data_IF_448250297896
#
_entry.id   IF_448250297896
#
_cell.length_a   1.000
_cell.length_b   1.000
_cell.length_c   1.000
_cell.angle_alpha   90.00
_cell.angle_beta   90.00
_cell.angle_gamma   90.00
#
_symmetry.space_group_name_H-M   'P 1'
#
loop_
_entity.id
_entity.type
_entity.pdbx_description
1 polymer ?
#
# COMPACT_ATOMS: atom_id res chain seq x y z
N UNK A 1 35.64 -24.89 -38.98
CA UNK A 1 34.53 -24.03 -37.71
C UNK A 1 33.42 -24.30 -38.45
N UNK A 2 32.82 -25.29 -37.45
CA UNK A 2 31.52 -25.56 -38.09
C UNK A 2 31.06 -24.66 -37.23
N UNK A 3 30.07 -24.03 -38.96
CA UNK A 3 28.89 -22.69 -38.77
C UNK A 3 27.86 -24.03 -37.75
N UNK A 4 27.27 -22.69 -36.51
CA UNK A 4 26.18 -23.34 -35.89
C UNK A 4 25.07 -22.83 -36.89
N UNK A 5 24.62 -24.06 -37.74
CA UNK A 5 23.39 -23.68 -38.57
C UNK A 5 22.00 -23.38 -37.89
N UNK A 6 21.83 -22.71 -37.42
CA UNK A 6 20.15 -22.70 -36.65
C UNK A 6 19.18 -23.04 -37.10
N UNK A 7 18.60 -24.05 -37.73
CA UNK A 7 17.55 -25.18 -38.04
C UNK A 7 17.05 -24.95 -36.67
N UNK A 8 15.47 -23.87 -37.10
CA UNK A 8 14.72 -23.12 -36.53
C UNK A 8 13.05 -24.39 -37.10
N UNK A 9 13.29 -25.33 -35.98
CA UNK A 9 12.13 -25.82 -35.87
C UNK A 9 10.80 -24.75 -35.61
N UNK A 10 10.20 -24.40 -36.40
CA UNK A 10 8.95 -23.23 -36.27
C UNK A 10 7.75 -24.10 -35.84
N UNK A 11 7.02 -24.62 -34.91
CA UNK A 11 6.41 -24.96 -34.70
C UNK A 11 5.39 -24.58 -33.30
N UNK A 12 4.16 -25.34 -32.91
CA UNK A 12 3.39 -24.49 -32.27
C UNK A 12 4.06 -24.38 -30.68
N UNK A 13 4.10 -25.56 -29.97
CA UNK A 13 4.79 -25.43 -29.29
C UNK A 13 5.59 -24.01 -28.81
N UNK A 14 6.83 -23.71 -29.64
CA UNK A 14 7.92 -23.01 -29.32
C UNK A 14 6.88 -21.41 -29.73
N UNK A 15 5.46 -21.48 -30.58
CA UNK A 15 5.12 -20.26 -30.68
C UNK A 15 4.14 -19.63 -29.41
N UNK A 16 3.92 -20.85 -28.87
CA UNK A 16 3.00 -20.85 -27.64
C UNK A 16 3.97 -20.58 -25.92
N UNK A 17 5.66 -21.27 -26.51
CA UNK A 17 6.07 -20.88 -25.11
C UNK A 17 6.06 -19.24 -25.25
N UNK A 18 7.16 -18.41 -26.42
CA UNK A 18 7.15 -17.44 -26.43
C UNK A 18 5.53 -16.22 -26.33
N UNK A 19 4.50 -16.70 -26.99
CA UNK A 19 3.35 -15.50 -26.66
C UNK A 19 3.03 -15.64 -25.08
N UNK A 20 3.65 -16.78 -24.18
CA UNK A 20 3.72 -17.13 -23.01
C UNK A 20 4.24 -16.14 -21.80
N UNK A 21 5.71 -16.08 -22.55
CA UNK A 21 6.61 -15.53 -21.92
C UNK A 21 6.50 -13.48 -22.24
N UNK A 22 5.73 -13.57 -23.30
CA UNK A 22 5.16 -11.89 -23.51
C UNK A 22 4.41 -11.18 -22.53
N UNK A 23 3.03 -12.43 -22.29
CA UNK A 23 2.00 -12.40 -21.61
C UNK A 23 2.19 -12.45 -20.40
N UNK A 24 3.34 -13.15 -19.47
CA UNK A 24 4.04 -12.94 -18.79
C UNK A 24 4.79 -11.58 -18.05
N UNK A 25 5.17 -11.39 -18.96
CA UNK A 25 6.62 -9.78 -19.24
C UNK A 25 5.47 -8.53 -18.82
N UNK A 26 4.17 -8.83 -19.72
CA UNK A 26 3.48 -7.49 -19.42
C UNK A 26 2.60 -7.81 -18.84
N UNK A 27 2.16 -9.03 -17.58
CA UNK A 27 1.69 -9.37 -16.37
C UNK A 27 2.29 -8.22 -15.09
N UNK A 28 3.87 -9.37 -15.38
CA UNK A 28 4.53 -8.22 -14.42
C UNK A 28 4.46 -6.86 -14.51
N UNK A 29 4.77 -6.25 -15.48
CA UNK A 29 4.47 -4.86 -15.97
C UNK A 29 3.70 -4.18 -15.21
N UNK A 30 2.60 -4.95 -15.72
CA UNK A 30 1.14 -4.40 -14.79
C UNK A 30 0.90 -4.17 -13.34
N UNK A 31 1.22 -5.36 -12.58
CA UNK A 31 1.65 -5.58 -11.31
C UNK A 31 2.69 -4.41 -10.56
N UNK A 32 3.52 -4.65 -11.52
CA UNK A 32 4.77 -3.68 -10.73
C UNK A 32 4.36 -2.22 -10.84
N UNK A 33 3.44 -1.83 -11.61
CA UNK A 33 2.54 -0.50 -11.56
C UNK A 33 1.87 -0.58 -10.66
N UNK A 34 0.97 -1.16 -10.29
CA UNK A 34 -0.84 -1.32 -9.30
C UNK A 34 0.23 -1.31 -8.02
N UNK A 35 1.41 -1.76 -7.83
CA UNK A 35 1.57 -2.11 -6.35
C UNK A 35 2.43 -1.03 -5.86
N UNK A 36 2.12 0.48 -7.11
CA UNK A 36 2.71 1.74 -6.48
C UNK A 36 1.24 2.91 -6.32
N UNK A 37 0.07 2.28 -6.15
CA UNK A 37 -0.94 2.85 -5.79
C UNK A 37 -0.82 3.65 -4.68
N UNK A 38 0.03 3.30 -3.41
CA UNK A 38 0.03 3.73 -1.98
C UNK A 38 1.56 4.03 -1.81
N UNK A 39 1.55 5.09 -1.02
CA UNK A 39 3.32 5.15 -0.77
C UNK A 39 4.03 6.24 -1.99
N UNK A 40 3.48 6.08 -2.63
CA UNK A 40 4.20 6.67 -4.07
C UNK A 40 3.69 8.19 -4.63
N UNK A 41 4.28 9.42 -4.71
CA UNK A 41 5.86 9.63 -5.22
C UNK A 41 7.01 9.00 -3.59
N UNK A 42 7.94 8.58 -3.81
CA UNK A 42 9.08 7.87 -3.28
C UNK A 42 9.89 9.44 -2.73
N UNK A 43 9.64 9.69 -1.24
CA UNK A 43 10.38 10.69 -0.58
C UNK A 43 11.36 10.61 -0.70
N UNK A 44 12.21 11.06 -1.32
CA UNK A 44 14.11 11.05 -0.63
C UNK A 44 14.29 11.24 0.99
N UNK A 45 15.35 10.49 1.69
CA UNK A 45 15.65 10.64 2.91
C UNK A 45 15.88 11.90 3.58
N UNK A 46 17.15 12.04 2.21
CA UNK A 46 18.24 13.10 2.97
C UNK A 46 17.58 14.37 2.54
N UNK A 47 17.00 14.55 1.40
CA UNK A 47 16.59 16.12 0.96
C UNK A 47 15.52 16.20 0.86
N UNK A 48 14.42 15.71 1.55
CA UNK A 48 12.62 16.26 1.57
C UNK A 48 12.03 15.86 0.24
N UNK A 49 13.02 15.77 -1.00
CA UNK A 49 12.16 16.08 -2.26
C UNK A 49 11.70 14.79 -2.91
N UNK A 50 10.81 15.07 -3.48
CA UNK A 50 10.31 14.10 -4.22
C UNK A 50 10.09 13.22 -5.36
N UNK A 51 10.85 11.71 -5.47
CA UNK A 51 11.31 11.47 -6.76
C UNK A 51 10.40 10.98 -7.54
N UNK A 52 10.13 11.44 -8.42
CA UNK A 52 9.12 11.50 -9.65
C UNK A 52 10.00 10.94 -11.03
N UNK A 53 10.20 10.14 -10.91
CA UNK A 53 11.41 9.71 -11.90
C UNK A 53 10.72 7.76 -12.81
N UNK A 54 11.10 7.50 -13.82
CA UNK A 54 10.43 6.55 -14.73
C UNK A 54 11.61 5.73 -14.06
N UNK A 55 11.31 4.32 -14.30
CA UNK A 55 9.75 3.67 -13.86
C UNK A 55 9.10 3.42 -13.02
N UNK A 56 9.01 4.43 -11.44
CA UNK A 56 8.73 5.05 -10.88
C UNK A 56 7.22 6.23 -10.65
N UNK A 57 6.92 6.02 -11.22
CA UNK A 57 5.42 7.03 -11.94
C UNK A 57 4.43 5.74 -11.44
N UNK A 58 3.38 6.14 -10.46
CA UNK A 58 1.86 5.66 -10.36
C UNK A 58 1.14 5.72 -11.58
N UNK A 59 0.53 4.91 -11.50
CA UNK A 59 -0.53 4.38 -12.60
C UNK A 59 -1.82 5.82 -12.34
N UNK A 60 -2.88 5.53 -13.09
CA UNK A 60 -3.16 6.61 -12.97
C UNK A 60 -4.38 6.42 -11.84
N UNK A 61 -5.13 7.63 -11.62
CA UNK A 61 -5.69 7.36 -10.14
C UNK A 61 -7.06 6.37 -10.32
N UNK A 62 -7.60 5.68 -10.05
CA UNK A 62 -8.56 4.74 -9.71
C UNK A 62 -9.76 5.53 -9.13
N UNK A 63 -11.19 5.04 -8.79
CA UNK A 63 -11.76 5.87 -7.95
C UNK A 63 -12.91 4.63 -7.35
N UNK A 64 -12.97 4.52 -6.20
CA UNK A 64 -13.57 3.32 -5.37
C UNK A 64 -15.15 3.86 -5.08
N UNK A 65 -16.24 3.65 -5.42
CA UNK A 65 -17.34 3.73 -5.20
C UNK A 65 -17.57 2.98 -3.38
N UNK A 66 -17.47 3.47 -2.56
CA UNK A 66 -17.90 2.98 -1.43
C UNK A 66 -19.43 2.93 -0.87
N UNK A 67 -19.93 1.58 -0.20
CA UNK A 67 -21.20 1.70 -0.20
C UNK A 67 -21.69 2.73 0.82
N UNK A 68 -21.20 3.21 1.82
CA UNK A 68 -21.52 4.42 2.89
C UNK A 68 -21.18 5.50 2.40
N UNK A 69 -19.77 5.52 2.23
CA UNK A 69 -19.01 6.76 2.30
C UNK A 69 -18.75 7.53 0.94
N UNK A 70 -19.63 7.28 -0.29
CA UNK A 70 -19.39 7.52 -1.63
C UNK A 70 -18.16 7.49 -2.11
N UNK A 71 -17.41 8.29 -3.28
CA UNK A 71 -16.30 8.02 -4.16
C UNK A 71 -15.03 8.30 -3.11
N UNK A 72 -14.19 7.77 -3.37
CA UNK A 72 -13.00 7.44 -2.75
C UNK A 72 -11.91 7.40 -3.75
N UNK A 73 -11.11 8.22 -3.52
CA UNK A 73 -9.74 8.17 -4.61
C UNK A 73 -8.57 7.83 -3.63
N UNK A 74 -7.87 6.49 -3.89
CA UNK A 74 -6.41 6.38 -3.12
C UNK A 74 -5.39 7.33 -3.08
N UNK A 75 -5.45 8.23 -1.80
CA UNK A 75 -4.28 9.47 -1.99
C UNK A 75 -4.24 9.94 -0.70
N UNK A 76 -4.46 9.23 0.56
CA UNK A 76 -4.77 10.18 1.87
C UNK A 76 -3.56 10.86 2.11
N UNK A 77 -3.66 12.01 2.20
CA UNK A 77 -2.33 12.56 3.20
C UNK A 77 -1.64 11.92 4.29
N UNK A 78 -0.12 12.03 3.99
CA UNK A 78 0.42 11.24 5.23
C UNK A 78 0.85 11.98 6.52
N UNK A 79 0.81 11.72 7.56
CA UNK A 79 1.15 12.34 8.68
C UNK A 79 1.98 13.31 8.77
N UNK A 80 2.42 14.41 9.16
CA UNK A 80 3.63 15.41 9.21
C UNK A 80 3.66 14.90 10.68
N UNK A 81 5.34 14.48 10.58
CA UNK A 81 6.11 14.30 12.12
C UNK A 81 7.48 15.43 11.92
N UNK A 82 7.29 16.67 11.36
CA UNK A 82 8.31 17.80 11.36
C UNK A 82 8.28 18.14 13.17
N UNK A 83 9.69 17.90 13.52
CA UNK A 83 9.85 18.27 14.49
C UNK A 83 9.71 17.23 15.70
N UNK A 84 9.35 15.94 15.13
CA UNK A 84 9.03 14.74 16.61
C UNK A 84 10.07 13.81 16.21
N UNK A 85 10.97 13.71 14.83
CA UNK A 85 11.76 12.64 14.98
C UNK A 85 12.99 13.59 14.36
N UNK A 86 14.48 13.30 14.90
CA UNK A 86 15.57 13.89 14.28
C UNK A 86 16.54 12.42 13.51
N UNK A 87 17.46 12.40 12.49
CA UNK A 87 18.04 11.55 12.76
C UNK A 87 19.30 11.39 13.27
N UNK A 88 20.15 9.98 13.40
CA UNK A 88 21.15 10.08 14.21
C UNK A 88 22.01 10.45 13.49
N UNK A 89 22.53 10.22 12.38
CA UNK A 89 23.02 10.07 11.11
C UNK A 89 22.49 11.16 9.95
N UNK A 90 23.43 11.81 8.91
CA UNK A 90 22.63 12.48 7.91
C UNK A 90 23.52 11.58 6.45
N UNK A 91 23.34 10.07 7.05
CA UNK A 91 23.38 9.22 6.49
C UNK A 91 22.51 8.35 5.68
N UNK A 92 21.77 8.20 4.17
CA UNK A 92 20.63 7.88 4.06
C UNK A 92 20.02 6.39 4.98
N UNK A 93 19.75 6.11 5.21
CA UNK A 93 18.81 4.90 5.79
C UNK A 93 19.75 4.88 7.70
N UNK A 94 20.15 5.89 7.94
CA UNK A 94 19.72 6.33 9.67
C UNK A 94 18.63 5.79 10.25
N UNK A 95 18.53 5.43 11.20
CA UNK A 95 17.15 5.58 11.99
C UNK A 95 17.18 6.91 12.63
N UNK A 96 15.97 7.01 12.77
CA UNK A 96 15.06 8.17 13.17
C UNK A 96 14.76 8.05 14.93
N UNK A 97 15.30 9.52 15.70
CA UNK A 97 14.96 9.20 17.45
C UNK A 97 14.43 10.14 17.78
N UNK A 98 12.89 9.45 18.65
CA UNK A 98 12.27 10.37 18.94
C UNK A 98 12.86 11.63 19.65
N UNK A 99 12.09 12.85 19.80
CA UNK A 99 12.56 14.51 20.82
C UNK A 99 11.88 14.04 21.93
N UNK A 100 10.45 13.48 21.66
CA UNK A 100 9.99 13.81 23.27
C UNK A 100 9.45 12.45 23.75
N UNK A 101 8.26 12.08 24.08
CA UNK A 101 7.39 11.00 24.36
C UNK A 101 6.63 10.20 23.30
N UNK A 102 7.74 9.18 22.49
CA UNK A 102 7.50 8.25 21.77
C UNK A 102 6.27 7.80 21.40
N UNK A 103 5.39 7.17 22.82
CA UNK A 103 3.95 6.74 22.65
C UNK A 103 2.84 7.76 22.43
N UNK A 104 3.09 9.21 23.24
CA UNK A 104 2.33 10.23 22.80
C UNK A 104 2.31 10.56 22.02
N UNK A 105 3.60 10.88 21.33
CA UNK A 105 3.65 11.55 19.97
C UNK A 105 3.48 10.64 18.68
N UNK A 106 3.55 9.40 19.39
CA UNK A 106 2.36 8.56 18.17
C UNK A 106 3.46 8.36 16.89
N UNK A 107 4.90 7.82 17.03
CA UNK A 107 5.89 7.35 16.15
C UNK A 107 6.75 6.30 16.57
N UNK A 108 7.33 6.11 15.10
CA UNK A 108 7.68 4.26 15.27
C UNK A 108 6.80 3.57 15.62
N UNK A 109 6.79 2.52 16.60
CA UNK A 109 5.84 1.65 16.92
C UNK A 109 4.62 1.91 17.10
N UNK A 110 4.32 3.34 17.49
CA UNK A 110 2.80 4.22 17.92
C UNK A 110 2.44 4.72 16.69
N UNK A 111 3.39 4.55 15.53
CA UNK A 111 2.53 5.55 14.64
C UNK A 111 0.91 4.46 14.34
N UNK A 112 0.15 6.02 13.54
CA UNK A 112 -0.59 5.38 12.97
C UNK A 112 -1.01 6.31 11.39
N UNK A 113 -1.95 6.13 10.63
CA UNK A 113 -2.66 6.71 9.86
C UNK A 113 -3.47 7.33 9.93
N UNK A 114 -3.54 8.34 9.32
CA UNK A 114 -4.78 9.47 9.03
C UNK A 114 -5.78 8.87 8.18
N UNK A 115 -6.63 7.75 8.95
CA UNK A 115 -7.91 7.35 8.72
C UNK A 115 -8.80 8.16 8.76
N UNK A 116 -9.89 8.36 7.46
CA UNK A 116 -10.94 9.20 7.48
C UNK A 116 -11.96 8.96 9.27
N UNK A 117 -12.24 10.11 9.74
CA UNK A 117 -12.83 10.13 11.23
C UNK A 117 -14.25 10.27 11.05
N UNK A 118 -14.40 8.64 10.35
CA UNK A 118 -16.15 8.37 10.45
C UNK A 118 -15.92 6.72 10.90
N UNK A 119 -16.89 5.77 11.77
CA UNK A 119 -17.31 4.66 12.11
C UNK A 119 -17.19 3.68 10.78
N UNK A 120 -16.50 2.54 11.01
CA UNK A 120 -16.71 1.90 9.71
C UNK A 120 -18.35 0.67 9.91
N UNK A 121 -19.01 0.93 8.91
CA UNK A 121 -20.51 0.19 8.87
C UNK A 121 -20.90 -0.64 9.17
N UNK A 122 -22.03 -1.26 9.06
CA UNK A 122 -22.52 -2.46 8.97
C UNK A 122 -23.12 -2.47 7.76
N UNK A 123 -23.29 -3.60 7.10
CA UNK A 123 -23.94 -3.90 5.90
C UNK A 123 -25.33 -3.84 5.86
N UNK A 124 -26.23 -4.52 6.43
CA UNK A 124 -27.66 -3.64 6.42
C UNK A 124 -28.43 -2.91 7.27
N UNK A 125 -27.91 -2.73 8.68
CA UNK A 125 -28.84 -1.14 9.24
C UNK A 125 -28.01 -0.02 9.36
N UNK A 126 -26.92 0.13 8.33
CA UNK A 126 -26.03 1.15 8.05
C UNK A 126 -25.68 1.67 9.44
N UNK A 127 -25.49 0.90 10.27
CA UNK A 127 -24.94 0.78 12.20
C UNK A 127 -23.48 1.02 11.78
N UNK A 128 -23.05 1.61 13.16
CA UNK A 128 -21.81 1.70 13.38
C UNK A 128 -21.26 -0.14 14.16
N UNK A 129 -20.03 -0.71 12.87
CA UNK A 129 -19.99 -1.63 12.94
C UNK A 129 -19.19 -2.46 14.59
N UNK A 130 -18.76 -1.83 14.68
CA UNK A 130 -17.83 -1.53 16.17
C UNK A 130 -18.63 -0.68 17.50
N UNK A 131 -18.95 -1.35 18.34
CA UNK A 131 -19.88 -0.75 19.43
C UNK A 131 -19.56 -1.18 20.65
N UNK A 132 -19.87 -1.15 21.64
CA UNK A 132 -19.98 -1.54 23.31
C UNK A 132 -20.77 -2.60 23.27
N UNK A 133 -20.67 -3.63 24.21
CA UNK A 133 -21.55 -4.50 24.60
C UNK A 133 -22.86 -3.87 25.35
N UNK A 134 -22.63 -2.88 26.13
CA UNK A 134 -23.72 -2.35 26.89
C UNK A 134 -24.99 -1.46 25.39
N UNK A 135 -24.39 -1.40 24.19
CA UNK A 135 -25.46 -0.64 23.00
C UNK A 135 -25.71 -1.90 22.36
N UNK A 136 -24.80 -2.91 22.42
CA UNK A 136 -25.23 -3.95 21.43
C UNK A 136 -25.89 -5.22 22.51
N UNK A 137 -27.52 -5.30 22.65
CA UNK A 137 -28.15 -6.30 23.14
C UNK A 137 -28.22 -7.95 22.71
N UNK A 138 -27.67 -8.08 21.62
CA UNK A 138 -28.51 -8.91 20.96
C UNK A 138 -27.00 -9.61 20.76
N UNK A 139 -26.02 -9.66 21.83
CA UNK A 139 -24.55 -9.89 21.65
C UNK A 139 -24.48 -10.40 23.13
N UNK A 140 -23.90 -12.03 23.45
CA UNK A 140 -23.73 -11.90 24.75
C UNK A 140 -21.63 -12.88 24.68
N UNK A 141 -21.59 -12.94 25.49
CA UNK A 141 -20.20 -14.00 25.59
C UNK A 141 -20.64 -15.16 25.49
N UNK A 142 -19.91 -15.95 24.56
CA UNK A 142 -20.13 -17.01 24.41
C UNK A 142 -20.05 -17.90 25.84
N UNK A 143 -20.65 -19.29 26.03
CA UNK A 143 -21.19 -20.41 27.12
C UNK A 143 -19.46 -20.71 27.51
N UNK A 144 -18.72 -21.22 26.24
CA UNK A 144 -17.82 -21.89 26.95
C UNK A 144 -16.05 -20.73 27.17
N UNK A 145 -16.56 -19.39 27.17
CA UNK A 145 -15.82 -18.42 27.47
C UNK A 145 -15.88 -17.59 28.45
N UNK A 146 -15.68 -18.25 29.88
CA UNK A 146 -15.88 -17.67 31.01
C UNK A 146 -15.00 -16.54 31.54
#
# INVERSE_FOLDING_TARGET
MQSDTINTHFDLALVSLYVFWVAFAALIYYLVRESRREGFPLLNEVRGELVVRAPYTPPAPKSFLTAHHGRIVPHTPERDLTGLLSPQSLLPGAPLQPLGNPMADGVGPASYALRADVPDMTFDDNTPKIVPLRTAPAYSIAEEDP
#
